data_IF_611751977724
#
_entry.id   IF_611751977724
#
_cell.length_a   1.000
_cell.length_b   1.000
_cell.length_c   1.000
_cell.angle_alpha   90.00
_cell.angle_beta   90.00
_cell.angle_gamma   90.00
#
_symmetry.space_group_name_H-M   'P 1'
#
loop_
_entity.id
_entity.type
_entity.pdbx_description
1 polymer ?
#
# COMPACT_ATOMS: atom_id res chain seq x y z
N UNK A 1 3.60 -8.80 24.14
CA UNK A 1 2.03 -9.13 23.14
C UNK A 1 2.98 -8.68 21.60
N UNK A 2 2.19 -9.26 20.97
CA UNK A 2 2.29 -9.13 19.45
C UNK A 2 0.90 -8.31 18.94
N UNK A 3 1.27 -6.75 18.50
CA UNK A 3 0.55 -5.93 18.16
C UNK A 3 0.26 -6.46 17.35
N UNK A 4 -1.43 -6.91 16.90
CA UNK A 4 -1.75 -6.86 15.15
C UNK A 4 -1.97 -5.70 14.35
N UNK A 5 -1.36 -4.98 14.73
CA UNK A 5 -1.07 -3.75 13.90
C UNK A 5 0.19 -2.85 14.43
N UNK A 6 0.63 -2.03 13.76
CA UNK A 6 1.65 -1.21 14.42
C UNK A 6 1.49 0.40 13.07
N UNK A 7 1.77 1.26 13.97
CA UNK A 7 1.93 2.44 13.20
C UNK A 7 3.48 2.67 13.08
N UNK A 8 3.00 3.68 11.62
CA UNK A 8 4.17 3.78 10.60
C UNK A 8 4.53 5.12 10.85
N UNK A 9 5.83 5.64 11.15
CA UNK A 9 6.01 7.32 11.26
C UNK A 9 7.07 7.39 9.55
N UNK A 10 7.16 6.78 8.84
CA UNK A 10 8.34 6.83 7.91
C UNK A 10 7.51 8.15 7.09
N UNK A 11 8.83 8.86 6.81
CA UNK A 11 8.78 10.14 5.88
C UNK A 11 8.58 9.88 4.20
N UNK A 12 7.38 9.31 4.09
CA UNK A 12 7.56 8.43 2.79
C UNK A 12 6.47 10.08 2.02
N UNK A 13 7.12 11.10 0.84
CA UNK A 13 5.89 11.63 0.86
C UNK A 13 5.51 11.32 -0.86
N UNK A 14 4.52 11.96 -1.20
CA UNK A 14 3.70 11.40 -2.35
C UNK A 14 4.61 11.86 -4.10
N UNK A 15 5.57 12.76 -3.83
CA UNK A 15 6.78 12.72 -4.43
C UNK A 15 8.14 11.54 -4.86
N UNK A 16 7.99 10.82 -3.75
CA UNK A 16 8.84 9.51 -3.35
C UNK A 16 8.50 8.71 -4.06
N UNK A 17 6.91 8.75 -4.38
CA UNK A 17 6.14 7.19 -5.17
C UNK A 17 6.32 7.74 -6.54
N UNK A 18 6.86 6.62 -7.57
CA UNK A 18 6.55 6.57 -8.75
C UNK A 18 5.03 6.10 -9.31
N UNK A 19 4.37 6.59 -9.96
CA UNK A 19 3.21 6.35 -10.94
C UNK A 19 2.83 6.09 -12.12
N UNK A 20 2.29 5.38 -13.04
CA UNK A 20 1.45 5.78 -14.17
C UNK A 20 0.62 6.98 -13.98
N UNK A 21 0.83 7.64 -15.36
CA UNK A 21 0.07 8.95 -15.00
C UNK A 21 -1.66 8.74 -14.50
N UNK A 22 -2.96 7.97 -15.21
CA UNK A 22 -3.71 7.58 -15.12
C UNK A 22 -3.83 7.61 -13.29
N UNK A 23 -3.08 6.44 -12.50
CA UNK A 23 -3.35 6.44 -10.98
C UNK A 23 -2.75 7.81 -9.97
N UNK A 24 -1.62 8.67 -10.62
CA UNK A 24 -1.46 9.76 -10.04
C UNK A 24 -2.45 10.97 -10.53
N UNK A 25 -3.04 10.93 -11.50
CA UNK A 25 -4.06 11.93 -11.32
C UNK A 25 -5.68 11.19 -10.47
N UNK A 26 -5.98 9.79 -10.58
CA UNK A 26 -6.92 9.31 -9.66
C UNK A 26 -6.89 9.66 -8.14
N UNK A 27 -5.58 9.84 -7.42
CA UNK A 27 -4.78 9.99 -6.17
C UNK A 27 -4.97 11.61 -5.85
N UNK A 28 -4.32 12.24 -7.22
CA UNK A 28 -5.00 13.44 -6.75
C UNK A 28 -5.95 14.12 -6.85
N UNK A 29 -6.84 13.83 -7.79
CA UNK A 29 -8.73 13.59 -7.57
C UNK A 29 -9.17 13.27 -6.39
N UNK A 30 -8.67 12.06 -5.46
CA UNK A 30 -9.09 11.96 -4.52
C UNK A 30 -8.79 12.51 -3.16
N UNK A 31 -7.09 13.29 -2.99
CA UNK A 31 -6.68 14.21 -2.14
C UNK A 31 -7.32 15.55 -2.12
N UNK A 32 -7.97 15.94 -3.14
CA UNK A 32 -8.34 17.00 -3.21
C UNK A 32 -10.03 17.15 -2.93
N UNK A 33 -10.57 16.04 -3.55
CA UNK A 33 -11.91 15.38 -3.04
C UNK A 33 -12.19 15.89 -1.06
N UNK A 34 -11.38 14.69 -0.47
CA UNK A 34 -10.78 14.93 0.63
C UNK A 34 -10.69 16.06 1.33
N UNK A 35 -9.97 17.09 0.74
CA UNK A 35 -9.35 18.17 1.34
C UNK A 35 -11.11 19.30 1.10
N UNK A 36 -11.70 19.07 0.71
CA UNK A 36 -13.08 19.88 0.31
C UNK A 36 -13.94 19.16 1.23
N UNK A 37 -13.82 18.10 1.69
CA UNK A 37 -15.22 17.13 2.10
C UNK A 37 -16.24 18.09 2.87
N UNK A 38 -15.83 18.75 3.67
CA UNK A 38 -16.60 19.61 4.47
C UNK A 38 -17.42 19.99 3.27
N UNK A 39 -17.56 21.18 2.51
CA UNK A 39 -18.41 21.30 0.89
C UNK A 39 -18.57 20.23 0.93
N UNK A 40 -18.32 19.57 0.21
CA UNK A 40 -19.09 18.47 -0.49
C UNK A 40 -20.05 18.13 0.55
N UNK A 41 -20.05 17.47 1.49
CA UNK A 41 -20.96 17.18 2.39
C UNK A 41 -22.03 17.78 2.66
N UNK A 42 -21.79 19.27 2.30
CA UNK A 42 -23.18 20.47 2.53
C UNK A 42 -23.64 20.55 1.13
N UNK A 43 -23.36 19.71 -0.07
CA UNK A 43 -24.34 19.49 -1.20
C UNK A 43 -24.79 18.33 -0.95
N UNK A 44 -24.75 17.12 0.01
CA UNK A 44 -24.89 16.13 0.24
C UNK A 44 -24.02 14.78 -0.85
N UNK A 45 -23.21 15.53 -1.56
CA UNK A 45 -21.83 14.58 -2.22
C UNK A 45 -21.43 13.92 -1.57
N UNK A 46 -20.99 12.48 -2.12
CA UNK A 46 -20.64 11.36 -1.37
C UNK A 46 -19.05 12.01 -1.68
N UNK A 47 -18.21 11.91 -0.52
CA UNK A 47 -16.74 12.06 -0.61
C UNK A 47 -16.25 10.14 -0.22
N UNK A 48 -15.17 9.97 -1.57
CA UNK A 48 -14.15 9.20 -1.65
C UNK A 48 -13.29 8.56 0.26
N UNK A 49 -13.55 7.72 0.69
CA UNK A 49 -13.01 7.88 1.78
C UNK A 49 -12.14 6.04 1.76
N UNK A 50 -12.81 5.16 1.21
CA UNK A 50 -12.47 3.89 1.01
C UNK A 50 -11.65 3.27 -0.73
N UNK A 51 -10.52 2.73 -0.32
CA UNK A 51 -9.67 2.51 -1.42
C UNK A 51 -9.23 0.95 -1.77
N UNK A 52 -9.46 0.49 -2.93
CA UNK A 52 -8.24 -0.56 -2.59
C UNK A 52 -7.33 -0.78 -4.36
N UNK A 53 -5.88 -0.74 -3.50
CA UNK A 53 -4.86 -0.84 -4.68
C UNK A 53 -4.14 -2.21 -5.05
N UNK A 54 -4.75 -2.59 -5.89
CA UNK A 54 -4.52 -3.87 -6.69
C UNK A 54 -3.40 -4.59 -7.92
N UNK A 55 -3.22 -5.45 -8.18
CA UNK A 55 -2.16 -5.23 -9.35
C UNK A 55 -0.73 -6.40 -8.81
N UNK A 56 0.45 -5.91 -9.66
CA UNK A 56 1.44 -6.71 -9.59
C UNK A 56 2.57 -6.28 -8.32
N UNK A 57 2.79 -6.63 -7.27
CA UNK A 57 3.98 -6.93 -6.92
C UNK A 57 5.26 -5.90 -6.86
N UNK A 58 5.74 -5.08 -5.64
CA UNK A 58 6.75 -4.22 -5.96
C UNK A 58 6.40 -3.30 -6.59
N UNK A 59 5.33 -2.40 -7.06
CA UNK A 59 4.77 -1.62 -7.79
C UNK A 59 4.58 -0.58 -7.03
N UNK A 60 4.44 -0.07 -5.94
CA UNK A 60 4.52 0.77 -4.73
C UNK A 60 3.11 0.84 -3.69
N UNK A 61 2.05 -0.27 -3.96
CA UNK A 61 0.98 -0.31 -3.14
C UNK A 61 1.37 0.74 -1.70
N UNK A 62 1.98 -0.22 -1.10
CA UNK A 62 1.74 0.02 0.41
C UNK A 62 2.67 1.35 0.56
N UNK A 63 3.52 1.75 -0.09
CA UNK A 63 4.44 3.65 -0.56
C UNK A 63 3.33 4.12 -0.69
N UNK A 64 2.45 4.32 -1.58
CA UNK A 64 1.36 4.70 -1.54
C UNK A 64 0.50 5.38 -0.93
N UNK A 65 -0.34 4.05 0.31
CA UNK A 65 -1.05 4.17 1.31
C UNK A 65 -0.22 5.37 2.18
N UNK A 66 0.93 5.33 2.51
CA UNK A 66 1.85 6.24 3.36
C UNK A 66 2.01 7.33 3.03
N UNK A 67 2.16 7.43 1.72
CA UNK A 67 2.01 8.69 1.35
C UNK A 67 1.04 9.59 1.04
N UNK A 68 -0.34 8.90 0.64
CA UNK A 68 -1.57 9.33 0.92
C UNK A 68 -1.98 9.96 2.44
N UNK A 69 -1.80 8.96 3.65
CA UNK A 69 -1.81 9.48 4.87
C UNK A 69 -0.96 10.78 5.48
N UNK A 70 0.60 10.64 4.40
CA UNK A 70 1.37 12.16 4.76
C UNK A 70 1.00 13.50 4.18
N UNK A 71 0.48 12.99 3.23
CA UNK A 71 -0.13 14.36 2.47
C UNK A 71 -1.25 15.09 3.28
N UNK A 72 -2.15 13.93 3.57
CA UNK A 72 -3.30 14.46 4.77
C UNK A 72 -3.21 14.59 6.03
N UNK A 73 -2.03 14.75 6.38
CA UNK A 73 -1.42 14.91 7.48
C UNK A 73 -2.24 13.87 9.02
N UNK A 74 -2.06 12.87 8.21
CA UNK A 74 -2.84 12.15 9.53
C UNK A 74 -1.74 10.64 9.92
N UNK A 75 -2.38 10.15 10.93
CA UNK A 75 -1.72 8.97 11.27
C UNK A 75 -1.76 7.76 10.31
N UNK A 76 -0.88 6.88 9.95
CA UNK A 76 -1.55 5.69 9.40
C UNK A 76 -1.42 4.37 10.73
N UNK A 77 -2.04 3.35 10.22
CA UNK A 77 -2.63 2.09 10.96
C UNK A 77 -2.19 1.40 10.11
N UNK A 78 -1.51 0.22 9.93
CA UNK A 78 -1.26 -0.52 9.45
C UNK A 78 -1.09 -2.27 9.83
N UNK A 79 -2.37 -3.31 9.10
CA UNK A 79 -2.77 -3.92 9.41
C UNK A 79 -2.29 -5.07 8.82
N UNK A 80 -1.85 -6.14 8.66
CA UNK A 80 -1.40 -6.96 7.68
C UNK A 80 -2.24 -8.39 8.33
N UNK A 81 -3.61 -8.65 7.08
CA UNK A 81 -4.72 -9.74 7.20
C UNK A 81 -3.90 -10.94 7.88
N UNK A 82 -3.09 -11.20 6.96
CA UNK A 82 -2.48 -12.82 7.30
C UNK A 82 -1.79 -12.96 9.04
N UNK A 83 -1.25 -11.98 9.49
CA UNK A 83 -1.17 -12.45 11.08
C UNK A 83 -2.55 -12.37 11.51
N UNK A 84 -3.56 -11.75 11.18
CA UNK A 84 -4.97 -11.60 11.86
C UNK A 84 -5.79 -13.34 11.92
N UNK A 85 -5.36 -13.92 10.37
CA UNK A 85 -5.98 -15.61 10.35
C UNK A 85 -5.14 -16.33 11.27
N UNK A 86 -3.58 -15.90 11.69
CA UNK A 86 -2.92 -17.09 12.30
C UNK A 86 -2.62 -16.73 13.80
N UNK A 87 -4.11 -16.06 14.26
CA UNK A 87 -4.28 -15.80 15.46
C UNK A 87 -5.35 -16.00 16.36
N UNK A 88 -5.62 -16.01 17.76
CA UNK A 88 -6.47 -16.54 18.66
C UNK A 88 -7.33 -16.06 17.81
N UNK A 89 -8.40 -16.20 17.38
CA UNK A 89 -10.20 -16.03 17.39
C UNK A 89 -10.56 -14.99 17.93
N UNK A 90 -10.72 -15.55 19.36
CA UNK A 90 -11.81 -14.83 20.25
C UNK A 90 -11.06 -13.38 20.79
N UNK A 91 -9.60 -13.26 21.05
CA UNK A 91 -9.26 -11.94 21.21
C UNK A 91 -9.05 -11.26 19.90
N UNK A 92 -9.26 -11.47 18.99
CA UNK A 92 -8.72 -11.02 17.48
C UNK A 92 -10.52 -9.74 17.36
N UNK A 93 -11.76 -10.61 17.11
CA UNK A 93 -12.59 -9.72 17.38
C UNK A 93 -12.66 -8.46 17.85
N UNK A 94 -12.55 -8.97 19.20
CA UNK A 94 -12.63 -7.08 20.16
C UNK A 94 -11.82 -6.16 19.70
N UNK A 95 -10.33 -6.81 19.41
CA UNK A 95 -8.99 -6.12 18.74
C UNK A 95 -9.30 -5.33 17.89
N UNK A 96 -10.28 -6.05 16.71
CA UNK A 96 -10.57 -5.09 15.51
C UNK A 96 -11.51 -4.49 15.50
N UNK A 97 -12.72 -4.38 16.46
CA UNK A 97 -13.18 -3.45 16.92
C UNK A 97 -12.77 -2.24 17.76
N UNK A 98 -12.16 -2.66 18.60
CA UNK A 98 -11.20 -1.67 19.75
C UNK A 98 -10.29 -0.54 18.24
N UNK A 99 -9.72 -1.49 17.49
CA UNK A 99 -8.52 -0.54 16.13
C UNK A 99 -9.85 -0.04 15.32
N UNK A 100 -11.15 -0.08 14.95
CA UNK A 100 -12.06 0.80 14.12
C UNK A 100 -11.92 1.96 15.19
N UNK A 101 -12.23 1.70 16.74
CA UNK A 101 -13.04 2.68 17.32
C UNK A 101 -11.50 3.57 17.37
N UNK A 102 -10.24 3.21 17.32
CA UNK A 102 -9.38 3.96 17.47
C UNK A 102 -9.18 4.64 16.50
N UNK A 103 -8.99 4.24 15.01
CA UNK A 103 -9.17 4.76 13.87
C UNK A 103 -10.15 6.17 13.68
N UNK A 104 -11.50 5.91 14.29
CA UNK A 104 -12.97 6.88 14.11
C UNK A 104 -11.85 7.91 14.93
N UNK A 105 -11.90 7.53 16.13
CA UNK A 105 -11.13 8.86 17.06
C UNK A 105 -10.23 9.81 16.77
N UNK A 106 -8.52 8.54 16.28
CA UNK A 106 -8.06 9.54 15.22
C UNK A 106 -8.20 10.30 14.18
N UNK A 107 -9.27 9.57 13.60
CA UNK A 107 -9.66 10.07 11.88
C UNK A 107 -8.60 9.78 11.25
N UNK A 108 -7.65 8.48 11.37
CA UNK A 108 -6.67 7.61 11.41
C UNK A 108 -6.81 7.75 9.77
N UNK A 109 -5.80 7.15 8.74
CA UNK A 109 -5.69 5.90 7.69
C UNK A 109 -5.19 4.44 8.35
N UNK A 110 -6.37 4.07 8.19
CA UNK A 110 -6.16 2.26 8.06
C UNK A 110 -5.67 1.71 7.01
N UNK A 111 -4.68 0.91 7.21
CA UNK A 111 -3.97 0.36 5.97
C UNK A 111 -4.27 -0.93 6.00
N UNK A 112 -5.18 -1.46 5.31
CA UNK A 112 -4.74 -3.20 5.01
C UNK A 112 -4.27 -3.65 4.15
N UNK A 113 -2.88 -4.60 4.57
CA UNK A 113 -1.96 -5.06 3.55
C UNK A 113 -2.15 -7.01 3.44
N UNK A 114 -1.95 -7.17 2.46
CA UNK A 114 -2.57 -8.50 2.22
C UNK A 114 -3.97 -9.32 2.16
N UNK A 115 -4.72 -7.80 1.59
CA UNK A 115 -6.02 -8.03 1.68
C UNK A 115 -6.67 -9.70 1.25
N UNK A 116 -6.06 -10.15 0.27
CA UNK A 116 -6.38 -10.99 -0.56
C UNK A 116 -6.35 -12.68 0.69
N UNK A 117 -6.11 -12.22 1.64
CA UNK A 117 -5.87 -13.21 2.87
C UNK A 117 -7.14 -13.32 3.32
N UNK A 118 -8.33 -12.38 3.55
CA UNK A 118 -9.67 -12.24 3.80
C UNK A 118 -10.61 -12.93 2.54
N UNK A 119 -10.10 -13.06 1.40
CA UNK A 119 -11.21 -13.97 0.43
C UNK A 119 -10.89 -15.04 0.48
N UNK A 120 -9.45 -16.00 0.63
CA UNK A 120 -8.90 -17.34 0.71
C UNK A 120 -9.77 -18.27 2.16
N UNK A 121 -9.96 -17.07 3.24
CA UNK A 121 -10.74 -17.65 4.36
C UNK A 121 -12.27 -18.17 3.96
N UNK A 122 -12.85 -17.02 3.11
CA UNK A 122 -14.47 -17.11 2.84
C UNK A 122 -14.49 -18.12 2.21
N UNK A 123 -13.56 -18.76 0.71
CA UNK A 123 -13.85 -19.41 0.02
C UNK A 123 -13.67 -21.16 0.88
N UNK A 124 -12.97 -20.89 1.82
CA UNK A 124 -12.70 -22.60 2.10
C UNK A 124 -14.30 -23.05 2.94
N UNK A 125 -14.94 -24.11 2.36
CA UNK A 125 -16.15 -24.73 2.41
C UNK A 125 -15.73 -25.77 3.94
N UNK A 126 -14.91 -25.62 4.47
CA UNK A 126 -14.60 -26.94 5.62
C UNK A 126 -15.25 -26.43 6.82
N UNK A 127 -15.99 -27.26 7.61
CA UNK A 127 -16.69 -27.20 8.35
C UNK A 127 -15.86 -26.18 9.98
N UNK A 128 -14.45 -26.33 9.81
CA UNK A 128 -13.46 -26.29 10.62
C UNK A 128 -13.29 -24.89 10.54
N UNK A 129 -13.81 -23.80 9.69
CA UNK A 129 -13.60 -22.32 9.73
C UNK A 129 -14.69 -21.36 10.33
N UNK A 130 -15.68 -22.11 10.71
CA UNK A 130 -17.03 -21.21 10.71
C UNK A 130 -16.59 -20.10 11.87
N UNK A 131 -15.53 -19.65 12.71
CA UNK A 131 -15.24 -18.50 13.47
C UNK A 131 -14.46 -17.59 12.58
N UNK A 132 -13.33 -18.22 11.80
CA UNK A 132 -12.64 -17.30 10.92
C UNK A 132 -13.77 -16.43 9.90
N UNK A 133 -14.56 -17.01 9.46
CA UNK A 133 -15.89 -16.60 8.49
C UNK A 133 -16.37 -15.49 9.25
N UNK A 134 -16.69 -15.79 10.80
CA UNK A 134 -17.51 -14.59 11.47
C UNK A 134 -16.50 -13.35 11.59
N UNK A 135 -15.79 -13.53 11.78
CA UNK A 135 -14.46 -12.42 12.15
C UNK A 135 -14.29 -11.88 10.42
N UNK A 136 -13.97 -12.62 9.52
CA UNK A 136 -14.49 -11.94 8.26
C UNK A 136 -15.44 -10.98 7.87
N UNK A 137 -16.56 -11.49 8.26
CA UNK A 137 -18.32 -10.56 8.33
C UNK A 137 -18.28 -9.85 9.55
N UNK A 138 -17.32 -9.60 10.42
CA UNK A 138 -17.60 -8.35 11.12
C UNK A 138 -16.43 -7.35 10.67
N UNK A 139 -15.14 -7.58 10.09
CA UNK A 139 -14.62 -6.81 9.70
C UNK A 139 -15.46 -6.07 8.24
N UNK A 140 -16.37 -6.91 7.76
CA UNK A 140 -16.98 -6.40 6.48
C UNK A 140 -17.84 -5.76 7.22
N UNK A 141 -19.00 -5.55 7.99
CA UNK A 141 -19.75 -4.88 8.44
C UNK A 141 -19.20 -3.35 9.19
N UNK A 142 -18.24 -3.37 9.58
CA UNK A 142 -16.88 -2.27 10.35
C UNK A 142 -16.66 -1.87 8.81
N UNK A 143 -16.19 -2.33 7.59
CA UNK A 143 -16.12 -1.43 6.28
C UNK A 143 -17.20 -0.95 6.26
N UNK A 144 -18.09 -1.07 5.97
CA UNK A 144 -19.78 -0.55 5.55
C UNK A 144 -19.64 0.45 6.29
N UNK A 145 -19.95 0.43 7.92
CA UNK A 145 -19.85 1.91 8.85
C UNK A 145 -18.75 2.21 8.81
N UNK A 146 -17.75 1.87 7.94
CA UNK A 146 -16.54 3.15 8.27
C UNK A 146 -16.52 4.68 8.65
N UNK A 147 -16.36 4.95 9.27
CA UNK A 147 -15.78 6.59 9.70
C UNK A 147 -15.56 7.56 8.63
N UNK A 148 -16.55 8.46 8.16
CA UNK A 148 -16.34 9.23 7.02
C UNK A 148 -15.10 9.83 7.00
N UNK A 149 -14.48 10.63 8.32
CA UNK A 149 -13.47 11.47 8.45
C UNK A 149 -12.39 10.74 8.53
N UNK A 150 -12.07 9.40 8.56
CA UNK A 150 -10.74 8.22 8.44
C UNK A 150 -11.02 7.83 7.03
N UNK A 151 -9.89 7.28 6.55
CA UNK A 151 -9.44 6.97 5.15
C UNK A 151 -9.24 5.37 5.84
N UNK A 152 -9.90 4.40 5.01
CA UNK A 152 -9.52 3.34 4.41
C UNK A 152 -8.85 2.75 2.93
N UNK A 153 -7.71 2.46 3.30
CA UNK A 153 -6.98 1.90 2.18
C UNK A 153 -6.67 0.32 2.01
N UNK A 154 -6.86 -0.50 1.58
CA UNK A 154 -6.63 -2.05 1.29
C UNK A 154 -5.58 -2.13 0.13
N UNK A 155 -4.49 -3.14 0.48
CA UNK A 155 -3.61 -3.54 -0.37
C UNK A 155 -4.20 -4.82 -1.21
N UNK A 156 -3.68 -5.46 -2.51
CA UNK A 156 -4.02 -6.55 -2.52
C UNK A 156 -2.60 -7.13 -3.85
N UNK A 157 -2.24 -8.40 -4.11
CA UNK A 157 -1.60 -8.82 -5.26
C UNK A 157 -2.42 -9.49 -5.94
N UNK A 158 -3.62 -9.83 -5.59
CA UNK A 158 -4.01 -10.58 -6.21
C UNK A 158 -5.80 -10.75 -6.08
N UNK A 159 -6.35 -9.29 -6.76
CA UNK A 159 -7.60 -9.39 -6.88
C UNK A 159 -8.69 -10.24 -6.90
N UNK A 160 -8.25 -11.74 -8.00
CA UNK A 160 -8.90 -12.59 -8.19
C UNK A 160 -9.76 -13.21 -7.02
N UNK A 161 -8.42 -13.28 -6.29
CA UNK A 161 -8.78 -14.51 -5.01
C UNK A 161 -9.56 -13.46 -3.49
N UNK A 162 -10.62 -12.03 -3.90
CA UNK A 162 -11.50 -11.57 -3.70
C UNK A 162 -12.78 -11.58 -4.03
N UNK A 163 -13.53 -12.05 -4.11
CA UNK A 163 -14.89 -11.97 -3.51
C UNK A 163 -15.39 -10.96 -3.80
N UNK A 164 -16.11 -10.29 -5.41
CA UNK A 164 -16.86 -9.36 -6.13
C UNK A 164 -17.80 -8.35 -4.56
N UNK A 165 -18.40 -8.98 -3.73
CA UNK A 165 -18.54 -8.77 -2.50
C UNK A 165 -17.84 -7.59 -1.88
N UNK A 166 -16.76 -8.15 -1.66
CA UNK A 166 -15.85 -7.54 -1.01
C UNK A 166 -15.12 -6.02 -1.98
N UNK A 167 -14.54 -6.40 -2.88
CA UNK A 167 -14.42 -5.19 -4.00
C UNK A 167 -15.04 -4.19 -3.86
N UNK A 168 -16.99 -4.63 -4.09
CA UNK A 168 -17.70 -3.64 -4.13
C UNK A 168 -17.56 -2.54 -3.15
N UNK A 169 -17.35 -3.09 -1.95
CA UNK A 169 -17.42 -2.08 -0.71
C UNK A 169 -16.22 -0.60 -1.06
N UNK A 170 -15.26 -0.54 -1.78
CA UNK A 170 -13.98 0.05 -2.14
C UNK A 170 -14.81 0.85 -3.25
N UNK A 171 -15.24 2.24 -2.92
CA UNK A 171 -15.40 2.89 -4.30
C UNK A 171 -14.34 3.56 -5.03
N UNK A 172 -13.27 3.65 -4.72
CA UNK A 172 -12.05 3.90 -5.38
C UNK A 172 -10.77 2.01 -6.02
N UNK A 173 -10.70 2.29 -6.99
CA UNK A 173 -9.91 0.87 -7.16
C UNK A 173 -8.80 1.49 -8.13
N UNK A 174 -7.89 1.44 -7.77
CA UNK A 174 -6.41 2.22 -8.33
C UNK A 174 -5.46 0.42 -8.80
N UNK A 175 -5.60 0.47 -9.83
CA UNK A 175 -4.27 -0.61 -10.93
C UNK A 175 -2.76 -0.47 -10.99
N UNK A 176 -2.26 -1.32 -10.05
CA UNK A 176 -0.69 -1.20 -10.20
C UNK A 176 -0.25 -2.34 -10.85
N UNK A 177 0.35 -1.34 -12.08
CA UNK A 177 0.67 -2.58 -13.45
C UNK A 177 2.52 -2.18 -13.71
N UNK A 178 2.81 -2.89 -14.09
CA UNK A 178 4.38 -2.82 -14.77
C UNK A 178 4.81 -1.62 -14.95
N UNK A 179 5.56 -0.36 -14.83
CA UNK A 179 5.52 0.77 -14.98
C UNK A 179 6.11 0.17 -16.47
N UNK A 180 6.10 1.18 -17.42
CA UNK A 180 6.36 1.83 -19.07
C UNK A 180 7.79 1.92 -19.17
N UNK A 181 8.32 1.85 -20.07
CA UNK A 181 9.51 1.75 -20.07
C UNK A 181 9.99 2.93 -20.45
N UNK A 182 9.01 4.06 -20.54
CA UNK A 182 9.55 5.64 -20.52
C UNK A 182 9.85 6.20 -19.13
N UNK A 183 8.98 5.54 -18.08
CA UNK A 183 8.32 5.40 -16.36
C UNK A 183 9.48 4.98 -16.09
N UNK A 184 10.54 3.77 -16.19
CA UNK A 184 11.48 3.32 -15.59
C UNK A 184 12.73 3.83 -15.93
N UNK A 185 12.64 4.52 -17.49
CA UNK A 185 13.98 5.50 -17.68
C UNK A 185 13.71 6.38 -16.45
N UNK A 186 12.91 7.08 -16.57
CA UNK A 186 12.83 8.88 -15.40
C UNK A 186 13.26 8.01 -14.41
N UNK A 187 13.15 6.70 -13.68
CA UNK A 187 12.99 5.87 -12.60
C UNK A 187 14.48 5.27 -12.50
N UNK A 188 15.11 5.20 -13.16
CA UNK A 188 16.60 4.79 -13.49
C UNK A 188 17.56 6.02 -13.52
N UNK A 189 17.14 7.11 -13.73
CA UNK A 189 17.88 8.60 -13.96
C UNK A 189 17.67 8.94 -12.16
N UNK A 190 16.67 9.53 -11.98
CA UNK A 190 16.15 9.60 -10.29
C UNK A 190 16.71 8.54 -9.62
N UNK A 191 17.25 7.43 -9.52
CA UNK A 191 18.12 6.32 -8.13
C UNK A 191 19.37 7.09 -9.18
N UNK A 192 20.14 7.13 -9.83
CA UNK A 192 21.05 7.21 -10.06
C UNK A 192 22.18 8.79 -9.77
N UNK A 193 20.97 9.83 -10.12
CA UNK A 193 21.67 11.18 -9.78
C UNK A 193 21.59 11.12 -8.13
N UNK A 194 21.75 10.06 -7.32
CA UNK A 194 22.39 9.92 -5.85
C UNK A 194 23.66 9.88 -5.78
N UNK A 195 24.62 9.12 -6.69
CA UNK A 195 25.98 8.67 -6.88
C UNK A 195 26.94 9.42 -7.72
N UNK A 196 28.23 9.54 -7.68
CA UNK A 196 28.63 10.04 -8.75
C UNK A 196 29.23 9.34 -10.08
N UNK A 197 29.38 10.19 -11.19
CA UNK A 197 28.63 9.79 -12.24
C UNK A 197 29.73 8.39 -12.74
N UNK A 198 30.85 8.24 -12.16
CA UNK A 198 32.17 7.10 -12.11
C UNK A 198 31.16 5.69 -11.62
N UNK A 199 30.16 5.71 -10.87
CA UNK A 199 29.01 4.69 -10.61
C UNK A 199 28.17 4.64 -11.13
N UNK A 200 27.56 5.35 -11.81
CA UNK A 200 26.25 5.58 -12.72
C UNK A 200 25.83 4.61 -13.70
N UNK A 201 27.27 3.58 -14.58
CA UNK A 201 27.19 2.76 -15.40
C UNK A 201 26.30 1.93 -14.84
N UNK A 202 25.34 1.53 -15.91
CA UNK A 202 24.53 -0.13 -15.64
C UNK A 202 23.95 -0.21 -17.20
N UNK A 203 23.44 -0.92 -17.48
CA UNK A 203 22.58 -2.32 -18.46
C UNK A 203 21.19 -1.79 -17.60
N UNK A 204 20.31 -1.33 -18.31
CA UNK A 204 18.68 -1.04 -17.79
C UNK A 204 18.36 -2.10 -18.12
N UNK A 205 17.26 -2.36 -16.94
CA UNK A 205 15.88 -3.65 -17.41
C UNK A 205 15.11 -3.48 -17.36
N UNK A 206 14.02 -4.15 -18.02
CA UNK A 206 12.40 -3.55 -18.51
C UNK A 206 11.67 -4.50 -17.88
N UNK A 207 10.34 -4.32 -18.12
CA UNK A 207 9.43 -4.93 -17.73
C UNK A 207 9.34 -5.98 -16.33
N UNK A 208 10.23 -5.18 -15.70
CA UNK A 208 10.17 -5.30 -14.34
C UNK A 208 9.44 -4.32 -13.52
N UNK A 209 9.28 -4.29 -11.64
CA UNK A 209 8.36 -3.60 -11.30
C UNK A 209 9.76 -2.72 -10.71
N UNK A 210 8.91 -1.96 -9.86
CA UNK A 210 9.98 -0.54 -9.64
C UNK A 210 10.33 -1.20 -8.62
N UNK A 211 10.42 -1.86 -7.55
CA UNK A 211 11.26 -2.88 -6.61
C UNK A 211 12.40 -3.50 -7.21
N UNK A 212 12.08 -4.37 -8.44
CA UNK A 212 13.12 -5.24 -9.50
C UNK A 212 14.66 -4.17 -9.73
N UNK A 213 13.80 -3.02 -10.16
CA UNK A 213 14.93 -2.26 -11.03
C UNK A 213 15.85 -1.09 -9.82
N UNK A 214 15.09 -1.20 -8.58
CA UNK A 214 15.76 -0.45 -7.96
C UNK A 214 16.89 -1.11 -7.44
N UNK A 215 16.36 -2.90 -6.92
CA UNK A 215 17.49 -3.70 -6.66
C UNK A 215 18.64 -3.84 -7.37
N UNK A 216 18.27 -3.74 -8.86
CA UNK A 216 19.01 -4.01 -9.62
C UNK A 216 20.53 -3.00 -9.93
N UNK A 217 19.81 -1.82 -9.69
CA UNK A 217 20.51 0.20 -9.74
C UNK A 217 21.67 -0.36 -8.27
N UNK A 218 20.70 -0.73 -6.98
CA UNK A 218 21.68 -1.07 -5.84
C UNK A 218 22.66 -2.42 -6.29
N UNK A 219 22.47 -3.22 -6.91
CA UNK A 219 23.49 -4.59 -7.13
C UNK A 219 24.34 -3.71 -8.11
N UNK A 220 24.18 -2.93 -9.01
CA UNK A 220 25.18 -2.50 -10.03
C UNK A 220 26.33 -1.65 -9.43
N UNK A 221 25.21 -0.37 -8.78
CA UNK A 221 26.15 0.85 -8.03
C UNK A 221 26.96 0.12 -7.49
N UNK A 222 26.69 -0.87 -6.05
CA UNK A 222 27.65 -1.56 -5.48
C UNK A 222 28.73 -2.48 -5.57
N UNK A 223 28.50 -2.81 -6.63
CA UNK A 223 29.74 -3.40 -7.91
C UNK A 223 30.60 -2.62 -8.83
N UNK A 224 30.16 -1.31 -8.90
CA UNK A 224 30.93 -0.57 -9.75
C UNK A 224 31.78 0.10 -8.26
N UNK A 225 31.65 0.45 -7.26
CA UNK A 225 31.97 1.02 -6.08
C UNK A 225 33.43 -0.09 -5.95
N UNK A 226 33.18 -1.05 -5.29
CA UNK A 226 33.43 -2.20 -4.90
C UNK A 226 34.85 -2.29 -6.10
N UNK A 227 34.55 -2.56 -7.27
CA UNK A 227 35.60 -2.70 -8.65
C UNK A 227 36.82 -1.18 -8.35
N UNK A 228 35.91 -0.51 -7.94
CA UNK A 228 36.59 0.74 -8.25
C UNK A 228 37.71 0.96 -7.15
N UNK A 229 36.69 0.41 -5.72
CA UNK A 229 38.04 0.45 -4.52
C UNK A 229 39.28 -0.86 -4.84
N UNK A 230 38.99 -2.08 -5.47
CA UNK A 230 39.68 -2.98 -5.64
C UNK A 230 40.72 -2.68 -6.54
N UNK A 231 40.60 -1.96 -7.88
CA UNK A 231 41.40 -1.40 -8.60
C UNK A 231 42.57 -0.40 -7.60
N UNK A 232 42.18 0.33 -6.46
CA UNK A 232 42.76 1.34 -5.97
C UNK A 232 43.73 0.49 -4.95
N UNK A 233 43.48 -0.49 -4.34
CA UNK A 233 44.27 -1.39 -3.67
C UNK A 233 45.74 -2.53 -4.29
N UNK A 234 44.71 -2.40 -5.98
CA UNK A 234 46.34 -3.03 -6.22
C UNK A 234 47.30 -2.65 -7.17
N UNK A 235 46.65 -1.13 -7.28
CA UNK A 235 47.86 -0.01 -7.84
C UNK A 235 48.02 0.67 -6.54
N UNK A 236 48.39 0.43 -5.75
CA UNK A 236 48.82 0.78 -4.23
C UNK A 236 50.30 0.21 -3.92
#
# INVERSE_FOLDING_TARGET
MSSLYFTDRSNVKLEDVVFNEAVSEQIKQFLREYQFREVLEKYELPVVNKMLLYGKTGCGKTMTAKAIAKQLDKKIIIVNLANIVSSKLGETSKNIEGLFKEVNYESAVLFFDEFDSLGQIRDYDNKDNSEMKRVVNAILQLIDNFPKKSILIAATNQIQMIDDALVRRFELKLEFTSPSRAVLDKYYDTLLLKYPTQFQKLDRIYDVSFAEAKNHVFKEVKNNIIQAEIHKQTNK
#
